data_IF_900367815215
#
_entry.id   IF_900367815215
#
_cell.length_a   1.000
_cell.length_b   1.000
_cell.length_c   1.000
_cell.angle_alpha   90.00
_cell.angle_beta   90.00
_cell.angle_gamma   90.00
#
_symmetry.space_group_name_H-M   'P 1'
#
loop_
_entity.id
_entity.type
_entity.pdbx_description
1 polymer ?
#
# COMPACT_ATOMS: atom_id res chain seq x y z
N UNK A 1 26.11 -9.22 -27.43
CA UNK A 1 24.99 -8.37 -27.57
C UNK A 1 24.19 -8.33 -26.07
N UNK A 2 24.08 -8.00 -25.16
CA UNK A 2 23.67 -7.75 -23.97
C UNK A 2 22.24 -8.15 -23.57
N UNK A 3 21.60 -8.93 -22.97
CA UNK A 3 20.28 -9.21 -23.03
C UNK A 3 19.40 -9.25 -21.63
N UNK A 4 18.74 -8.73 -21.16
CA UNK A 4 18.39 -8.75 -19.73
C UNK A 4 16.49 -9.53 -20.06
N UNK A 5 16.48 -10.33 -19.04
CA UNK A 5 14.93 -10.91 -19.09
C UNK A 5 14.56 -10.54 -17.40
N UNK A 6 13.56 -10.38 -17.21
CA UNK A 6 12.84 -10.15 -16.10
C UNK A 6 11.33 -10.57 -16.25
N UNK A 7 10.98 -11.34 -14.82
CA UNK A 7 9.24 -11.46 -15.07
C UNK A 7 9.12 -11.49 -13.70
N UNK A 8 7.92 -10.98 -13.43
CA UNK A 8 7.55 -11.20 -12.11
C UNK A 8 6.85 -12.34 -11.79
N UNK A 9 7.39 -13.05 -10.33
CA UNK A 9 6.61 -14.42 -10.35
C UNK A 9 5.58 -14.43 -8.73
N UNK A 10 5.75 -13.70 -8.24
CA UNK A 10 4.97 -13.77 -6.74
C UNK A 10 4.98 -12.87 -5.93
N UNK A 11 4.17 -12.32 -5.04
CA UNK A 11 4.41 -11.40 -3.56
C UNK A 11 3.97 -12.22 -2.94
N UNK A 12 4.81 -11.56 -1.14
CA UNK A 12 4.42 -12.97 0.02
C UNK A 12 4.96 -11.25 0.95
N UNK A 13 4.56 -11.75 1.98
CA UNK A 13 4.85 -11.03 3.10
C UNK A 13 6.13 -11.32 3.93
N UNK A 14 7.27 -11.21 4.58
CA UNK A 14 8.64 -11.37 5.47
C UNK A 14 7.66 -11.92 6.75
N UNK A 15 8.89 -12.00 7.63
CA UNK A 15 8.67 -11.98 8.98
C UNK A 15 8.09 -10.95 9.63
N UNK A 16 8.54 -9.67 9.40
CA UNK A 16 7.63 -8.14 9.81
C UNK A 16 6.69 -7.73 9.04
N UNK A 17 5.77 -8.72 8.29
CA UNK A 17 4.85 -8.50 7.42
C UNK A 17 4.94 -7.54 6.22
N UNK A 18 6.00 -7.13 5.91
CA UNK A 18 6.41 -5.88 4.90
C UNK A 18 6.40 -7.27 3.31
N UNK A 19 5.84 -6.13 2.59
CA UNK A 19 6.00 -7.13 1.28
C UNK A 19 7.07 -6.97 0.16
N UNK A 20 7.28 -8.32 0.31
CA UNK A 20 8.14 -8.77 -0.82
C UNK A 20 8.05 -9.27 -2.18
N UNK A 21 8.37 -8.48 -3.52
CA UNK A 21 8.38 -8.88 -4.96
C UNK A 21 9.26 -10.19 -5.51
N UNK A 22 8.73 -11.10 -5.39
CA UNK A 22 9.64 -12.38 -6.26
C UNK A 22 9.50 -12.22 -7.79
N UNK A 23 10.97 -11.70 -8.29
CA UNK A 23 11.37 -11.95 -9.79
C UNK A 23 12.38 -12.38 -9.66
N UNK A 24 12.03 -13.21 -11.06
CA UNK A 24 12.59 -14.30 -11.81
C UNK A 24 13.11 -13.50 -12.73
N UNK A 25 14.69 -13.52 -12.87
CA UNK A 25 15.80 -12.86 -13.59
C UNK A 25 17.08 -12.88 -14.35
N UNK A 26 16.87 -12.90 -15.60
CA UNK A 26 18.32 -13.51 -16.25
C UNK A 26 18.76 -12.15 -17.23
N UNK A 27 20.24 -12.38 -16.81
CA UNK A 27 21.26 -11.29 -17.24
C UNK A 27 21.82 -12.15 -18.12
N UNK A 28 22.56 -11.25 -19.63
CA UNK A 28 23.40 -12.76 -20.86
C UNK A 28 24.17 -11.30 -20.99
N UNK A 29 25.71 -11.41 -21.44
CA UNK A 29 26.55 -10.85 -22.22
C UNK A 29 27.12 -12.19 -22.87
N UNK A 30 28.40 -11.36 -23.85
CA UNK A 30 28.73 -12.39 -25.29
C UNK A 30 29.38 -13.72 -24.60
N UNK A 31 29.61 -13.74 -23.27
CA UNK A 31 30.32 -15.05 -22.89
C UNK A 31 29.37 -15.50 -21.50
N UNK A 32 28.32 -14.92 -21.07
CA UNK A 32 28.40 -15.10 -19.26
C UNK A 32 26.68 -14.78 -19.34
N UNK A 33 26.39 -15.90 -18.61
CA UNK A 33 24.65 -15.90 -18.05
C UNK A 33 24.72 -16.36 -16.96
N UNK A 34 23.71 -15.40 -16.41
CA UNK A 34 23.46 -15.84 -14.77
C UNK A 34 21.95 -15.52 -14.76
N UNK A 35 21.25 -16.87 -14.32
CA UNK A 35 19.80 -16.52 -14.11
C UNK A 35 19.32 -16.91 -12.59
N UNK A 36 18.00 -16.24 -11.98
CA UNK A 36 17.75 -16.32 -10.77
C UNK A 36 16.84 -16.11 -10.44
N UNK A 37 15.91 -16.32 -8.91
CA UNK A 37 14.98 -15.15 -8.57
C UNK A 37 15.91 -14.01 -7.65
N UNK A 38 15.56 -13.14 -7.74
CA UNK A 38 15.40 -12.04 -7.15
C UNK A 38 14.73 -11.62 -6.15
N UNK A 39 14.56 -11.20 -4.96
CA UNK A 39 13.54 -10.64 -4.13
C UNK A 39 13.56 -9.49 -3.98
N UNK A 40 12.80 -8.52 -4.36
CA UNK A 40 12.61 -6.57 -3.88
C UNK A 40 11.68 -6.48 -2.62
N UNK A 41 12.15 -5.98 -1.76
CA UNK A 41 11.73 -5.58 -0.60
C UNK A 41 11.09 -3.94 -0.67
N UNK A 42 9.99 -4.14 -0.49
CA UNK A 42 9.16 -2.19 -0.05
C UNK A 42 10.03 -2.08 0.47
N UNK A 43 10.84 -0.77 0.63
CA UNK A 43 11.32 0.30 1.62
C UNK A 43 10.54 1.78 1.84
N UNK A 44 9.26 1.46 2.96
CA UNK A 44 8.71 2.91 3.56
C UNK A 44 7.32 2.60 2.14
N UNK A 45 7.40 1.51 1.66
CA UNK A 45 6.18 1.25 1.05
C UNK A 45 6.23 2.05 -0.60
N UNK A 46 7.42 2.09 -1.22
CA UNK A 46 7.56 2.98 -2.11
C UNK A 46 8.73 1.65 -2.93
N UNK A 47 8.62 1.35 -4.40
CA UNK A 47 9.45 1.08 -5.12
C UNK A 47 10.89 1.77 -5.61
N UNK A 48 11.74 2.37 -4.35
CA UNK A 48 12.41 3.32 -4.97
C UNK A 48 14.34 3.20 -5.02
N UNK A 49 14.67 4.38 -5.35
CA UNK A 49 16.50 3.36 -5.28
C UNK A 49 17.28 3.15 -4.11
N UNK A 50 16.03 2.85 -2.87
CA UNK A 50 16.42 2.47 -1.73
C UNK A 50 15.66 0.81 -1.84
N UNK A 51 15.03 0.31 -2.45
CA UNK A 51 14.93 -0.83 -2.66
C UNK A 51 15.56 -2.04 -2.14
N UNK A 52 15.42 -2.16 -0.91
CA UNK A 52 16.33 -3.80 -1.02
C UNK A 52 16.14 -5.03 -2.12
N UNK A 53 17.12 -5.11 -2.92
CA UNK A 53 17.15 -6.48 -3.51
C UNK A 53 18.29 -7.41 -3.20
N UNK A 54 17.90 -8.88 -2.95
CA UNK A 54 18.48 -9.74 -2.52
C UNK A 54 17.77 -11.18 -3.48
N UNK A 55 19.04 -12.25 -2.81
CA UNK A 55 18.73 -13.56 -3.57
C UNK A 55 19.55 -14.47 -2.31
N UNK A 56 18.46 -15.77 -2.56
CA UNK A 56 18.72 -16.82 -1.87
C UNK A 56 20.49 -17.25 -2.53
N UNK A 57 20.34 -17.62 -3.36
CA UNK A 57 21.25 -18.07 -4.51
C UNK A 57 22.39 -17.08 -4.17
N UNK A 58 22.59 -16.05 -4.18
CA UNK A 58 23.55 -15.13 -3.96
C UNK A 58 24.01 -14.46 -2.69
N UNK A 59 24.82 -15.53 -1.98
CA UNK A 59 25.37 -14.83 -0.41
C UNK A 59 25.59 -13.67 -0.45
N UNK A 60 25.18 -12.57 0.41
CA UNK A 60 25.60 -11.40 0.42
C UNK A 60 24.94 -10.75 1.61
N UNK A 61 25.39 -9.98 2.90
CA UNK A 61 25.13 -9.31 3.78
C UNK A 61 24.15 -7.95 3.50
N UNK A 62 23.94 -7.27 2.36
CA UNK A 62 23.53 -5.86 2.31
C UNK A 62 22.45 -5.90 1.29
N UNK A 63 22.16 -5.06 0.24
CA UNK A 63 21.57 -4.74 -0.79
C UNK A 63 22.75 -5.64 -2.17
N UNK A 64 22.16 -6.33 -3.01
CA UNK A 64 22.43 -6.68 -4.27
C UNK A 64 22.84 -5.32 -5.05
N UNK A 65 21.87 -4.23 -5.19
CA UNK A 65 22.20 -3.39 -6.17
C UNK A 65 23.35 -2.47 -5.95
N UNK A 66 23.92 -2.48 -4.61
CA UNK A 66 25.01 -1.57 -4.02
C UNK A 66 25.81 -2.54 -4.19
N UNK A 67 26.10 -4.15 -3.86
CA UNK A 67 27.24 -5.03 -3.55
C UNK A 67 27.27 -5.95 -4.42
N UNK A 68 26.68 -6.03 -5.86
CA UNK A 68 26.80 -7.01 -6.61
C UNK A 68 28.22 -7.04 -7.43
N UNK A 69 29.00 -6.15 -6.99
CA UNK A 69 30.17 -5.84 -7.31
C UNK A 69 31.66 -7.24 -6.61
N UNK A 70 30.82 -7.15 -5.66
CA UNK A 70 31.57 -8.17 -4.31
C UNK A 70 31.18 -9.44 -4.49
N UNK A 71 29.88 -9.61 -5.29
CA UNK A 71 29.81 -11.26 -5.84
C UNK A 71 30.25 -11.75 -6.81
N UNK A 72 30.64 -13.78 -6.88
CA UNK A 72 31.46 -13.96 -7.94
C UNK A 72 29.87 -14.02 -8.89
N UNK A 73 28.99 -14.30 -8.88
CA UNK A 73 27.63 -14.36 -10.19
C UNK A 73 27.08 -13.02 -10.66
N UNK A 74 27.33 -11.68 -10.38
CA UNK A 74 26.99 -10.62 -11.00
C UNK A 74 28.20 -9.34 -11.23
N UNK A 75 29.16 -9.76 -10.15
CA UNK A 75 30.45 -8.76 -10.50
C UNK A 75 31.46 -9.08 -11.43
N UNK A 76 31.04 -9.99 -12.32
CA UNK A 76 31.71 -10.22 -13.92
C UNK A 76 31.28 -9.24 -15.03
N UNK A 77 29.59 -8.69 -14.54
CA UNK A 77 29.56 -8.09 -15.46
C UNK A 77 29.61 -6.06 -15.39
N UNK A 78 29.08 -5.32 -16.85
CA UNK A 78 30.18 -4.36 -16.28
C UNK A 78 29.00 -3.47 -15.78
N UNK A 79 29.26 -2.27 -15.07
CA UNK A 79 28.39 -1.36 -14.27
C UNK A 79 27.10 -0.97 -15.17
N UNK A 80 27.33 -0.25 -16.16
CA UNK A 80 25.73 -0.41 -16.83
C UNK A 80 24.69 -1.12 -17.44
N UNK A 81 25.64 -2.10 -17.72
CA UNK A 81 24.56 -3.75 -18.42
C UNK A 81 23.74 -3.57 -16.77
N UNK A 82 24.24 -3.50 -15.24
CA UNK A 82 24.13 -4.02 -14.38
C UNK A 82 23.00 -2.97 -13.80
N UNK A 83 23.48 -1.93 -13.92
CA UNK A 83 22.25 -0.61 -13.57
C UNK A 83 21.15 -0.85 -13.89
N UNK A 84 21.26 -0.97 -15.42
CA UNK A 84 19.16 -1.58 -15.94
C UNK A 84 19.08 -2.42 -15.75
N UNK A 85 19.52 -3.93 -15.41
CA UNK A 85 19.59 -4.80 -14.96
C UNK A 85 18.35 -4.66 -13.94
N UNK A 86 19.20 -3.88 -12.60
CA UNK A 86 18.29 -3.63 -11.22
C UNK A 86 17.07 -2.44 -11.40
N UNK A 87 17.29 -2.16 -13.14
CA UNK A 87 16.02 -1.06 -13.04
C UNK A 87 14.64 -1.64 -13.32
N UNK A 88 15.35 -2.38 -14.67
CA UNK A 88 14.31 -4.09 -15.19
C UNK A 88 13.50 -4.62 -14.23
N UNK A 89 14.61 -4.83 -12.72
CA UNK A 89 13.67 -6.05 -12.06
C UNK A 89 13.00 -4.73 -10.97
N UNK A 90 13.53 -3.70 -10.68
CA UNK A 90 12.85 -2.97 -10.05
C UNK A 90 11.02 -2.96 -10.11
N UNK A 91 11.32 -2.55 -12.14
CA UNK A 91 9.65 -1.91 -12.47
C UNK A 91 8.84 -3.15 -12.89
N UNK A 92 9.67 -3.90 -13.29
CA UNK A 92 8.82 -5.23 -12.97
C UNK A 92 8.21 -5.81 -11.56
N UNK A 93 9.13 -5.48 -10.41
CA UNK A 93 8.44 -6.06 -9.17
C UNK A 93 7.51 -4.71 -8.94
N UNK A 94 8.10 -3.11 -9.32
CA UNK A 94 6.71 -2.34 -9.01
C UNK A 94 4.98 -2.91 -9.65
N UNK A 95 5.49 -2.94 -11.00
CA UNK A 95 4.44 -3.60 -12.13
C UNK A 95 3.60 -4.77 -11.41
N UNK A 96 4.18 -5.89 -11.13
CA UNK A 96 3.61 -6.96 -10.58
C UNK A 96 2.88 -6.22 -9.06
N UNK A 97 3.43 -5.91 -8.40
CA UNK A 97 3.05 -5.07 -7.06
C UNK A 97 1.68 -4.49 -7.56
N UNK A 98 1.60 -3.72 -8.45
CA UNK A 98 0.38 -2.62 -8.52
C UNK A 98 -0.99 -3.71 -8.99
N UNK A 99 -0.62 -4.40 -9.79
CA UNK A 99 -1.30 -5.99 -10.42
C UNK A 99 -1.86 -6.60 -8.97
N UNK A 100 -1.36 -7.07 -8.24
CA UNK A 100 -1.63 -8.06 -7.33
C UNK A 100 -2.41 -7.41 -5.75
N UNK A 101 -1.37 -6.25 -5.61
CA UNK A 101 -1.60 -5.57 -4.73
C UNK A 101 -2.49 -4.46 -4.94
N UNK A 102 -3.61 -4.49 -5.36
CA UNK A 102 -4.91 -3.42 -5.51
C UNK A 102 -5.61 -3.24 -4.63
N UNK A 103 -6.46 -2.42 -4.48
CA UNK A 103 -7.11 -1.61 -3.04
C UNK A 103 -8.08 -2.59 -2.49
N UNK A 104 -8.52 -3.21 -3.87
CA UNK A 104 -9.75 -4.46 -3.38
C UNK A 104 -8.84 -5.75 -2.89
N UNK A 105 -8.00 -5.89 -3.36
CA UNK A 105 -7.21 -7.39 -2.64
C UNK A 105 -6.58 -7.20 -1.45
N UNK A 106 -5.99 -5.59 -0.85
CA UNK A 106 -5.44 -5.63 0.33
C UNK A 106 -7.14 -5.26 1.36
N UNK A 107 -7.93 -4.87 0.76
CA UNK A 107 -9.13 -4.20 1.75
C UNK A 107 -9.33 -5.83 2.01
N UNK A 108 -9.95 -6.90 0.87
CA UNK A 108 -10.37 -8.15 1.27
C UNK A 108 -9.69 -9.14 2.17
N UNK A 109 -7.96 -8.65 2.32
CA UNK A 109 -7.16 -9.68 2.95
C UNK A 109 -7.07 -8.87 4.20
N UNK A 110 -7.55 -7.44 4.27
CA UNK A 110 -7.28 -6.86 5.76
C UNK A 110 -8.82 -7.04 6.48
N UNK A 111 -9.81 -6.90 5.33
CA UNK A 111 -11.17 -7.30 6.55
C UNK A 111 -11.96 -8.72 6.19
N UNK A 112 -11.57 -9.07 5.44
CA UNK A 112 -11.98 -10.88 5.20
C UNK A 112 -13.24 -10.74 4.27
N UNK A 113 -13.68 -9.66 3.90
CA UNK A 113 -14.87 -9.34 3.12
C UNK A 113 -14.39 -9.68 1.41
N UNK A 114 -15.58 -10.65 0.69
CA UNK A 114 -15.33 -10.17 -0.26
C UNK A 114 -16.44 -8.93 -0.79
N UNK A 115 -15.90 -7.82 -1.63
CA UNK A 115 -16.15 -6.27 -1.70
C UNK A 115 -16.72 -6.32 -3.32
N UNK A 116 -18.19 -5.54 -3.37
CA UNK A 116 -18.39 -5.40 -4.67
C UNK A 116 -17.58 -3.86 -5.12
N UNK A 117 -17.42 -3.61 -6.52
CA UNK A 117 -16.66 -2.72 -7.22
C UNK A 117 -17.11 -1.28 -6.19
N UNK A 118 -16.37 -0.40 -5.73
CA UNK A 118 -16.47 1.08 -4.97
C UNK A 118 -17.35 1.72 -5.42
N UNK A 119 -18.65 1.38 -5.45
CA UNK A 119 -19.81 2.41 -5.71
C UNK A 119 -19.83 3.68 -5.61
N UNK A 120 -19.28 4.39 -4.68
CA UNK A 120 -19.63 6.00 -4.04
C UNK A 120 -18.94 6.35 -3.34
N UNK A 121 -18.06 7.39 -3.32
CA UNK A 121 -17.19 8.49 -2.23
C UNK A 121 -18.11 8.23 -0.90
N UNK A 122 -18.11 8.20 -0.02
CA UNK A 122 -18.64 7.99 0.72
C UNK A 122 -18.90 9.40 2.04
N UNK A 123 -17.82 10.64 1.30
CA UNK A 123 -17.83 11.66 1.81
C UNK A 123 -16.95 12.01 1.11
N UNK A 124 -16.83 13.64 0.75
CA UNK A 124 -15.80 14.35 0.01
C UNK A 124 -15.57 15.82 0.84
N UNK A 125 -14.67 16.80 0.39
CA UNK A 125 -13.47 16.76 -0.07
C UNK A 125 -12.80 16.37 0.91
N UNK A 126 -11.61 15.72 0.96
CA UNK A 126 -9.97 15.78 1.25
C UNK A 126 -9.84 16.18 2.57
N UNK A 127 -10.42 14.89 3.79
CA UNK A 127 -9.60 14.97 4.86
C UNK A 127 -8.73 15.83 5.38
N UNK A 128 -8.69 16.75 6.00
CA UNK A 128 -7.46 17.23 6.66
C UNK A 128 -5.87 16.28 6.76
N UNK A 129 -5.21 16.71 5.64
CA UNK A 129 -4.10 15.72 5.32
C UNK A 129 -4.06 14.60 4.26
N UNK A 130 -4.59 14.69 3.30
CA UNK A 130 -4.89 13.89 1.75
C UNK A 130 -5.93 12.13 1.77
N UNK A 131 -6.74 12.46 2.68
CA UNK A 131 -7.41 11.07 3.12
C UNK A 131 -8.55 11.32 2.09
N UNK A 132 -8.86 9.91 1.58
CA UNK A 132 -10.29 9.74 1.05
C UNK A 132 -11.42 8.96 1.70
N UNK A 133 -12.56 8.80 1.56
CA UNK A 133 -12.88 8.23 2.00
C UNK A 133 -14.42 7.12 1.06
N UNK A 134 -14.13 6.32 1.30
CA UNK A 134 -14.80 5.15 0.08
C UNK A 134 -15.66 4.35 0.78
N UNK A 135 -16.88 4.09 0.19
CA UNK A 135 -17.60 2.84 1.20
C UNK A 135 -17.54 1.79 -0.28
N UNK A 136 -17.83 0.45 0.17
CA UNK A 136 -17.99 -0.57 -0.33
C UNK A 136 -19.23 -1.89 -0.02
N UNK A 137 -19.43 -2.70 -0.42
CA UNK A 137 -20.76 -3.75 -0.20
C UNK A 137 -19.99 -4.93 -0.26
N UNK A 138 -20.74 -6.26 0.10
CA UNK A 138 -20.13 -7.35 0.42
C UNK A 138 -20.49 -8.14 -0.81
N UNK A 139 -20.08 -8.77 -1.32
CA UNK A 139 -20.78 -8.90 -2.80
C UNK A 139 -21.74 -9.93 -2.33
N UNK A 140 -21.42 -10.80 -0.83
CA UNK A 140 -22.40 -12.32 -0.85
C UNK A 140 -23.18 -12.14 0.33
N UNK A 141 -23.08 -10.78 0.59
CA UNK A 141 -23.96 -10.45 2.03
C UNK A 141 -24.48 -9.23 2.16
N UNK A 142 -24.69 -8.20 3.81
CA UNK A 142 -24.97 -7.09 3.64
C UNK A 142 -24.38 -6.49 4.64
N UNK A 143 -23.10 -6.53 4.43
CA UNK A 143 -21.89 -6.24 5.08
C UNK A 143 -21.41 -4.59 4.31
N UNK A 144 -21.09 -3.53 5.17
CA UNK A 144 -20.45 -2.55 4.55
C UNK A 144 -19.44 -1.74 5.10
N UNK A 145 -18.65 -1.72 4.31
CA UNK A 145 -17.26 -1.22 4.42
C UNK A 145 -16.86 -0.10 4.40
N UNK A 146 -16.74 0.92 5.16
CA UNK A 146 -15.72 2.07 5.43
C UNK A 146 -14.37 2.62 5.83
N UNK A 147 -13.77 3.02 4.49
CA UNK A 147 -12.61 2.73 4.40
C UNK A 147 -11.90 4.54 4.08
N UNK A 148 -10.91 4.57 5.06
CA UNK A 148 -9.98 5.83 4.97
C UNK A 148 -8.69 5.17 4.01
N UNK A 149 -8.94 6.08 2.36
CA UNK A 149 -7.80 5.87 1.68
C UNK A 149 -6.97 6.94 1.30
N UNK A 150 -5.35 6.55 2.18
CA UNK A 150 -4.57 7.60 1.69
C UNK A 150 -3.82 7.75 0.16
N UNK A 151 -4.28 8.67 -0.56
CA UNK A 151 -4.22 9.06 -1.90
C UNK A 151 -2.59 9.01 -2.36
N UNK A 152 -1.95 9.75 -1.23
CA UNK A 152 -0.13 9.66 -1.43
C UNK A 152 0.81 8.74 -1.29
N UNK A 153 -0.11 7.62 -0.35
CA UNK A 153 0.71 6.77 0.21
C UNK A 153 0.44 5.37 -1.39
N UNK A 154 1.08 4.37 -1.17
CA UNK A 154 1.29 3.30 -1.73
C UNK A 154 0.95 1.77 -1.23
N UNK A 155 0.24 0.39 -2.11
CA UNK A 155 -0.08 0.00 -1.21
C UNK A 155 -0.70 -0.36 0.20
N UNK A 156 0.07 -1.36 1.00
CA UNK A 156 -0.86 -1.36 2.36
C UNK A 156 -1.06 -0.11 2.72
N UNK A 157 -0.30 0.73 2.90
CA UNK A 157 -0.06 1.84 3.48
C UNK A 157 -1.03 3.16 2.79
N UNK A 158 -1.61 2.30 2.05
CA UNK A 158 -3.05 3.45 1.42
C UNK A 158 -3.96 3.18 2.20
N UNK A 159 -4.63 1.86 2.76
CA UNK A 159 -5.52 2.05 3.75
C UNK A 159 -5.01 2.13 5.39
N UNK A 160 -5.34 3.38 5.23
CA UNK A 160 -5.63 4.04 6.89
C UNK A 160 -6.03 3.91 7.73
N UNK A 161 -7.31 3.56 7.66
CA UNK A 161 -8.60 3.13 8.53
C UNK A 161 -9.49 2.43 7.52
N UNK A 162 -10.22 1.16 8.54
CA UNK A 162 -11.08 0.88 8.18
C UNK A 162 -12.66 0.77 9.13
N UNK A 163 -13.41 0.58 9.05
CA UNK A 163 -14.58 0.49 9.71
C UNK A 163 -16.18 -0.71 9.27
N UNK A 164 -16.01 -1.69 9.18
CA UNK A 164 -17.43 -2.57 9.11
C UNK A 164 -18.27 -2.41 9.66
N UNK A 165 -19.72 -2.78 8.83
CA UNK A 165 -20.55 -2.56 9.75
C UNK A 165 -21.88 -3.70 9.20
N UNK A 166 -22.71 -4.27 10.15
CA UNK A 166 -23.21 -5.61 10.02
C UNK A 166 -24.55 -5.26 9.03
N UNK A 167 -24.86 -4.11 8.86
CA UNK A 167 -25.86 -4.00 7.30
C UNK A 167 -25.73 -2.35 7.02
N UNK A 168 -26.45 -2.34 6.12
CA UNK A 168 -27.14 -0.78 5.44
C UNK A 168 -27.09 0.35 6.52
N UNK A 169 -28.42 -0.72 7.27
CA UNK A 169 -29.07 0.38 8.33
C UNK A 169 -28.54 0.83 9.44
N UNK A 170 -27.10 0.12 9.62
CA UNK A 170 -25.92 0.82 10.85
C UNK A 170 -25.30 1.95 10.06
N UNK A 171 -24.60 1.85 8.75
CA UNK A 171 -24.02 2.47 8.15
C UNK A 171 -25.03 4.05 7.76
N UNK A 172 -26.00 3.82 7.66
CA UNK A 172 -27.04 4.62 7.49
C UNK A 172 -26.80 5.58 9.18
N UNK A 173 -27.06 5.06 10.03
CA UNK A 173 -27.41 5.60 11.52
C UNK A 173 -26.11 6.09 12.05
N UNK A 174 -24.90 5.68 11.37
CA UNK A 174 -23.02 5.91 11.20
C UNK A 174 -23.31 7.35 10.83
N UNK A 175 -23.94 7.82 9.46
CA UNK A 175 -23.92 8.49 8.69
C UNK A 175 -24.54 9.77 9.31
N UNK A 176 -26.13 9.14 9.64
CA UNK A 176 -26.70 10.36 10.84
C UNK A 176 -26.00 11.04 11.76
N UNK A 177 -25.50 10.19 12.61
CA UNK A 177 -24.61 10.85 13.67
C UNK A 177 -23.69 11.52 13.77
N UNK A 178 -23.10 11.06 11.81
CA UNK A 178 -21.33 11.66 12.17
C UNK A 178 -22.22 13.43 11.17
N UNK A 179 -23.76 13.37 10.53
CA UNK A 179 -23.89 14.30 10.10
C UNK A 179 -24.56 15.95 11.36
N UNK A 180 -24.17 15.46 12.77
CA UNK A 180 -24.71 16.35 13.44
C UNK A 180 -23.48 16.78 14.38
N UNK A 181 -22.77 17.60 14.52
CA UNK A 181 -21.63 18.21 15.57
C UNK A 181 -22.05 19.58 16.32
N UNK A 182 -22.18 19.48 17.25
CA UNK A 182 -22.74 20.99 18.21
C UNK A 182 -23.91 21.04 17.98
N UNK A 183 -24.73 20.61 17.83
CA UNK A 183 -26.04 21.21 17.12
C UNK A 183 -26.08 21.55 15.86
N UNK A 184 -25.68 21.78 14.55
CA UNK A 184 -25.91 22.19 13.23
C UNK A 184 -25.41 20.78 12.75
N UNK A 185 -26.32 20.48 11.36
CA UNK A 185 -26.51 19.94 10.61
C UNK A 185 -24.86 19.87 9.16
N UNK A 186 -24.20 19.17 8.67
CA UNK A 186 -22.90 19.44 8.14
C UNK A 186 -23.65 18.45 6.57
N UNK A 187 -23.41 19.14 5.99
CA UNK A 187 -23.61 18.75 4.67
C UNK A 187 -22.38 17.59 4.09
N UNK A 188 -23.10 16.34 3.20
CA UNK A 188 -22.47 15.72 2.48
C UNK A 188 -20.94 15.60 2.04
N UNK A 189 -20.74 16.87 1.45
CA UNK A 189 -19.97 17.65 0.80
C UNK A 189 -18.91 18.48 1.66
N UNK A 190 -19.15 18.85 2.95
CA UNK A 190 -18.00 19.44 4.13
C UNK A 190 -17.09 18.48 4.56
N UNK A 191 -15.78 18.57 4.60
CA UNK A 191 -14.58 18.47 4.60
C UNK A 191 -14.44 17.93 6.46
N UNK A 192 -15.63 19.08 7.31
CA UNK A 192 -15.71 18.48 8.70
C UNK A 192 -16.49 17.46 8.60
N UNK A 193 -17.52 17.05 7.83
CA UNK A 193 -18.11 15.48 7.76
C UNK A 193 -17.47 14.56 7.63
N UNK A 194 -16.87 15.00 6.64
CA UNK A 194 -15.43 13.87 6.05
C UNK A 194 -14.74 13.79 7.29
N UNK A 195 -14.26 13.95 8.07
CA UNK A 195 -13.44 14.73 9.14
C UNK A 195 -14.35 13.56 10.57
N UNK A 196 -15.20 14.40 10.46
CA UNK A 196 -16.72 12.95 11.79
C UNK A 196 -16.40 12.09 11.58
N UNK A 197 -16.98 11.51 10.04
CA UNK A 197 -16.47 10.07 9.51
C UNK A 197 -14.90 9.41 9.90
N UNK A 198 -14.50 10.36 9.34
CA UNK A 198 -12.85 9.61 9.74
C UNK A 198 -12.37 9.34 11.49
N UNK A 199 -12.75 10.59 11.97
CA UNK A 199 -12.35 10.16 13.70
C UNK A 199 -13.06 9.14 14.26
N UNK A 200 -14.44 9.08 14.09
CA UNK A 200 -15.62 8.08 14.57
C UNK A 200 -15.18 6.67 13.98
N UNK A 201 -14.45 6.49 13.13
CA UNK A 201 -13.62 4.84 12.63
C UNK A 201 -13.76 4.34 13.28
N UNK A 202 -12.48 5.05 14.25
CA UNK A 202 -12.05 3.88 15.42
C UNK A 202 -13.01 3.69 16.78
N UNK A 203 -13.22 2.57 17.00
CA UNK A 203 -14.16 1.76 17.71
C UNK A 203 -13.37 2.29 18.93
N UNK A 204 -13.55 3.36 19.44
CA UNK A 204 -12.46 3.65 20.70
C UNK A 204 -13.22 3.47 22.00
N UNK A 205 -13.47 2.57 23.10
CA UNK A 205 -13.39 2.76 24.26
C UNK A 205 -12.06 3.43 24.65
N UNK A 206 -12.34 5.03 24.61
CA UNK A 206 -10.82 5.39 25.10
C UNK A 206 -10.20 4.97 26.43
N UNK A 207 -9.40 4.21 25.82
CA UNK A 207 -7.90 4.26 26.33
C UNK A 207 -7.31 5.12 26.14
N UNK A 208 -6.41 6.40 27.35
CA UNK A 208 -6.28 7.54 28.02
C UNK A 208 -4.48 7.70 27.55
N UNK A 209 -4.55 7.07 26.11
CA UNK A 209 -2.99 7.34 25.59
C UNK A 209 -2.86 8.17 24.23
N UNK A 210 -3.78 8.77 23.71
CA UNK A 210 -3.57 9.95 22.38
C UNK A 210 -3.19 10.99 23.00
N UNK A 211 -1.66 10.94 23.56
CA UNK A 211 -1.17 12.11 23.78
C UNK A 211 -0.39 12.32 22.18
N UNK A 212 -1.05 12.55 21.01
CA UNK A 212 -0.72 13.94 20.24
C UNK A 212 -1.92 14.09 18.95
N UNK A 213 -3.21 13.42 19.09
CA UNK A 213 -4.10 14.30 18.15
C UNK A 213 -4.60 15.24 19.01
N UNK A 214 -4.02 15.93 19.53
CA UNK A 214 -4.30 17.18 20.03
C UNK A 214 -3.50 18.31 19.58
N UNK A 215 -2.42 18.21 18.76
CA UNK A 215 -1.38 19.03 17.81
C UNK A 215 -1.30 18.97 16.87
N UNK A 216 -2.70 18.16 16.33
CA UNK A 216 -3.03 18.96 14.74
C UNK A 216 -3.47 20.29 15.31
N UNK A 217 -2.28 21.59 14.85
CA UNK A 217 -2.59 23.02 15.38
C UNK A 217 -3.38 23.61 14.04
N UNK A 218 -4.65 23.72 15.35
CA UNK A 218 -5.87 23.99 14.34
C UNK A 218 -5.94 25.70 13.65
N UNK A 219 -4.44 26.07 13.90
CA UNK A 219 -4.27 27.48 13.15
C UNK A 219 -3.79 26.93 11.61
N UNK A 220 -3.51 26.11 11.38
CA UNK A 220 -3.54 25.56 9.53
C UNK A 220 -4.39 25.27 8.75
N UNK A 221 -5.48 25.43 9.59
CA UNK A 221 -6.51 24.94 8.72
C UNK A 221 -7.71 26.08 8.47
N UNK A 222 -7.01 27.47 8.61
CA UNK A 222 -7.82 28.68 7.85
C UNK A 222 -6.68 29.73 7.31
#
# INVERSE_FOLDING_TARGET
>A
MSKIEVRFSNIQKNEYESYEALVWASVESDTIKWEGELTVQLVDGEFDCYCQIYSCDISHDDCLRDNYRDTDELGIFDEELMTRFFEEVVAEAEQGFSEECTLDALLEESCGLKLNESSTSAAGCGIAGGFHLEKYTEADGDKVLLVAIDSEANGDRMINRTKVFDSEEEYDEYVEDCSEMNGRQLCWNDGNFALQMYIKMVDCEYDEYVEDCSEMNWRQLF
#
